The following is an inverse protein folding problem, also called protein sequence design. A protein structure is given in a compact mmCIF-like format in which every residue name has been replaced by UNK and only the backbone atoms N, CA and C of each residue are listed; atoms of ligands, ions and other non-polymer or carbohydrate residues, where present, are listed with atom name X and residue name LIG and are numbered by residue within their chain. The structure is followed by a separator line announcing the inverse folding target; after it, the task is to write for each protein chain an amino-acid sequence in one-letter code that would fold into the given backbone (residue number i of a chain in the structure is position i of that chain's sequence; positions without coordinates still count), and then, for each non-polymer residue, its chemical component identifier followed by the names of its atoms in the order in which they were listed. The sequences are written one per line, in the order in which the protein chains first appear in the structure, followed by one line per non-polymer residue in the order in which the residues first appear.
data_IF_706684190889
#
_entry.id   IF_706684190889
#
_cell.length_a   1.000
_cell.length_b   1.000
_cell.length_c   1.000
_cell.angle_alpha   90.00
_cell.angle_beta   90.00
_cell.angle_gamma   90.00
#
_symmetry.space_group_name_H-M   'P 1'
#
loop_
_entity.id
_entity.type
_entity.pdbx_description
1 polymer ?
#
# COMPACT_ATOMS: atom_id res chain seq x y z
N UNK A 1 4.20 -2.73 -4.86
CA UNK A 1 3.40 -1.84 -3.74
C UNK A 1 2.27 -2.31 -3.15
N UNK A 2 1.85 -3.53 -3.66
CA UNK A 2 0.88 -4.40 -2.72
C UNK A 2 1.18 -4.96 -1.27
N UNK A 3 2.43 -5.78 -1.53
CA UNK A 3 2.85 -6.43 -0.37
C UNK A 3 3.40 -4.50 1.17
N UNK A 4 3.39 -3.86 0.56
CA UNK A 4 4.41 -2.87 1.73
C UNK A 4 2.59 -2.37 2.20
N UNK A 5 1.70 -2.45 1.64
CA UNK A 5 0.08 -1.94 2.17
C UNK A 5 -0.24 -3.21 3.84
N UNK A 6 0.43 -4.26 3.09
CA UNK A 6 0.15 -5.00 4.78
C UNK A 6 1.21 -4.97 5.89
N UNK A 7 2.16 -5.15 4.92
CA UNK A 7 3.14 -5.58 5.58
C UNK A 7 4.26 -4.24 6.38
N UNK A 8 3.71 -3.14 5.82
CA UNK A 8 4.09 -1.77 7.10
C UNK A 8 3.22 -1.77 8.27
N UNK A 9 2.04 -1.44 8.06
CA UNK A 9 1.26 -1.67 9.21
C UNK A 9 1.95 -3.04 10.61
N UNK A 10 2.26 -3.99 10.21
CA UNK A 10 2.33 -5.18 10.87
C UNK A 10 3.61 -4.94 11.03
N UNK A 11 4.82 -4.46 10.27
CA UNK A 11 6.25 -3.95 10.79
C UNK A 11 6.71 -2.86 11.83
N UNK A 12 5.70 -1.58 11.51
CA UNK A 12 5.47 -0.76 12.04
C UNK A 12 4.85 0.22 12.89
N UNK A 13 3.62 -0.14 12.48
CA UNK A 13 2.22 -0.52 13.18
C UNK A 13 1.49 1.14 12.08
N UNK A 14 1.77 1.44 10.72
CA UNK A 14 1.43 2.72 10.12
C UNK A 14 1.46 1.86 9.03
N UNK A 15 1.19 3.22 8.26
CA UNK A 15 0.40 2.97 5.91
C UNK A 15 2.13 3.54 6.03
N UNK A 16 2.77 2.98 4.78
CA UNK A 16 3.99 3.50 3.83
C UNK A 16 3.68 5.09 3.91
N UNK A 17 4.42 5.63 4.00
CA UNK A 17 4.68 7.64 3.83
C UNK A 17 4.17 8.09 2.48
N UNK A 18 4.23 6.81 1.30
CA UNK A 18 3.89 7.28 0.34
C UNK A 18 1.99 6.86 -0.42
N UNK A 19 1.96 5.29 0.36
CA UNK A 19 0.37 5.66 0.13
C UNK A 19 -0.20 6.72 0.93
N UNK A 20 0.14 7.15 2.55
CA UNK A 20 -0.46 8.48 3.19
C UNK A 20 -0.64 9.33 2.34
N UNK A 21 0.14 9.88 1.41
CA UNK A 21 0.04 10.90 0.64
C UNK A 21 -0.63 10.70 -0.58
N UNK A 22 -0.37 9.81 -1.25
CA UNK A 22 -1.52 9.36 -2.78
C UNK A 22 -3.22 9.34 -2.14
N UNK A 23 -3.15 8.53 -1.20
CA UNK A 23 -4.12 8.14 -0.76
C UNK A 23 -5.27 9.31 -0.27
N UNK A 24 -4.42 10.01 0.94
CA UNK A 24 -4.97 11.26 1.93
C UNK A 24 -5.93 10.81 2.44
N UNK A 25 -6.76 11.10 2.46
CA UNK A 25 -8.06 11.20 3.48
C UNK A 25 -9.02 9.64 3.26
N UNK A 26 -8.66 9.57 1.58
CA UNK A 26 -9.67 7.61 1.40
C UNK A 26 -8.74 6.76 2.46
N UNK A 27 -7.42 6.55 3.01
CA UNK A 27 -7.02 5.52 3.78
C UNK A 27 -7.19 6.09 5.45
N UNK A 28 -7.83 5.05 6.26
CA UNK A 28 -7.78 5.27 7.51
C UNK A 28 -6.51 5.02 8.40
N UNK A 29 -6.76 6.12 9.61
CA UNK A 29 -5.33 6.21 9.79
C UNK A 29 -5.00 5.41 11.62
N UNK A 30 -4.52 4.94 11.70
CA UNK A 30 -4.77 4.25 13.42
C UNK A 30 -4.47 5.32 14.49
N UNK A 31 -5.27 5.10 15.41
CA UNK A 31 -4.79 5.84 16.78
C UNK A 31 -3.38 4.92 17.30
N UNK A 32 -2.97 5.35 17.87
CA UNK A 32 -1.93 4.71 18.94
C UNK A 32 -2.13 3.75 19.76
N UNK A 33 -3.22 3.57 19.90
CA UNK A 33 -3.39 2.42 20.25
C UNK A 33 -3.39 1.35 19.53
N UNK A 34 -4.33 1.62 18.38
CA UNK A 34 -4.47 0.34 17.28
C UNK A 34 -3.03 -0.17 16.15
N UNK A 35 -2.10 0.95 16.37
CA UNK A 35 -1.45 1.28 15.86
C UNK A 35 0.24 0.41 16.56
N UNK A 36 -0.25 -0.02 18.03
CA UNK A 36 0.49 -0.88 19.18
C UNK A 36 0.00 -2.08 18.98
N UNK A 37 -1.26 -2.33 18.33
CA UNK A 37 -2.02 -3.44 18.18
C UNK A 37 -1.55 -4.49 17.24
N UNK A 38 -1.25 -3.77 16.06
CA UNK A 38 -0.85 -4.41 14.54
C UNK A 38 0.28 -4.35 14.31
N UNK A 39 1.42 -3.74 15.22
CA UNK A 39 2.65 -3.71 15.29
C UNK A 39 3.07 -5.28 15.99
N UNK A 40 3.77 -6.01 15.20
CA UNK A 40 4.41 -7.39 15.35
C UNK A 40 3.42 -7.99 15.53
N UNK A 41 1.72 -8.23 14.97
CA UNK A 41 0.81 -8.76 15.09
C UNK A 41 0.89 -10.58 14.62
N UNK A 42 2.16 -10.69 14.36
CA UNK A 42 2.55 -12.24 13.40
C UNK A 42 2.81 -13.04 14.26
N UNK A 43 2.83 -14.45 13.93
CA UNK A 43 3.90 -15.65 14.75
C UNK A 43 4.59 -16.08 13.17
N UNK A 44 4.51 -16.28 12.06
CA UNK A 44 5.07 -16.11 10.62
C UNK A 44 4.68 -15.39 9.55
N UNK A 45 5.18 -14.92 8.71
CA UNK A 45 4.70 -14.47 7.55
C UNK A 45 5.06 -15.59 6.07
N UNK A 46 3.56 -15.75 5.73
CA UNK A 46 3.81 -17.28 4.30
C UNK A 46 3.72 -15.77 3.18
N UNK A 47 4.65 -16.07 2.00
CA UNK A 47 4.83 -15.57 0.80
C UNK A 47 4.41 -16.39 0.00
N UNK A 48 3.07 -16.22 -1.12
CA UNK A 48 2.75 -16.20 -1.72
C UNK A 48 2.76 -15.78 -3.22
N UNK A 49 3.44 -16.03 -4.36
CA UNK A 49 4.25 -15.79 -5.51
C UNK A 49 3.89 -16.68 -7.06
N UNK A 50 3.03 -15.91 -7.60
CA UNK A 50 2.81 -16.82 -9.18
C UNK A 50 3.33 -16.19 -10.32
N UNK A 51 3.71 -14.79 -9.92
CA UNK A 51 4.12 -14.02 -11.25
C UNK A 51 4.75 -12.96 -11.25
N UNK A 52 5.62 -12.23 -12.18
CA UNK A 52 5.88 -10.85 -12.28
C UNK A 52 5.28 -10.17 -12.80
N UNK A 53 5.26 -8.69 -12.48
CA UNK A 53 4.57 -7.92 -13.64
C UNK A 53 5.88 -7.03 -14.20
N UNK A 54 6.03 -6.21 -15.18
CA UNK A 54 7.06 -5.16 -15.37
C UNK A 54 6.16 -4.38 -15.30
N UNK A 55 6.74 -3.13 -14.87
CA UNK A 55 5.99 -1.77 -14.50
C UNK A 55 6.77 -0.40 -14.78
N UNK A 56 5.88 0.28 -15.31
CA UNK A 56 7.07 1.65 -15.55
C UNK A 56 5.67 3.19 -14.85
N UNK A 57 6.16 4.16 -14.29
CA UNK A 57 5.40 4.86 -13.62
C UNK A 57 5.05 6.07 -14.92
N UNK A 58 3.59 6.47 -14.28
CA UNK A 58 2.88 7.05 -15.13
C UNK A 58 2.23 7.97 -13.98
N UNK A 59 2.65 9.41 -13.92
CA UNK A 59 1.80 10.36 -13.34
C UNK A 59 0.47 10.77 -13.52
N UNK A 60 -0.33 10.23 -14.82
CA UNK A 60 -1.06 10.65 -15.25
C UNK A 60 -2.83 10.22 -15.30
N UNK A 61 -2.11 8.30 -14.50
CA UNK A 61 -3.29 7.52 -13.78
C UNK A 61 -3.58 8.96 -12.15
N UNK A 62 -2.63 9.23 -11.77
CA UNK A 62 -2.77 10.36 -10.56
C UNK A 62 -3.96 11.18 -10.93
N UNK A 63 -3.71 11.76 -12.53
CA UNK A 63 -5.07 12.78 -12.46
C UNK A 63 -6.35 12.63 -12.56
N UNK A 64 -6.77 11.51 -12.67
CA UNK A 64 -7.82 10.94 -12.92
C UNK A 64 -9.28 11.51 -11.40
N UNK A 65 -10.29 11.73 -11.84
CA UNK A 65 -11.24 12.11 -10.74
C UNK A 65 -11.94 10.98 -9.81
N UNK A 66 -11.84 9.49 -10.09
CA UNK A 66 -11.99 8.43 -9.59
C UNK A 66 -10.99 7.81 -9.32
N UNK A 67 -10.31 7.48 -8.40
CA UNK A 67 -9.00 6.38 -7.84
C UNK A 67 -9.59 5.48 -7.36
N UNK A 68 -8.81 4.74 -7.67
CA UNK A 68 -8.76 3.26 -6.88
C UNK A 68 -7.47 2.53 -6.64
N UNK A 69 -7.33 1.87 -6.07
CA UNK A 69 -6.08 1.41 -5.07
C UNK A 69 -5.24 1.39 -5.99
N UNK A 70 -5.61 0.77 -7.53
CA UNK A 70 -4.81 0.41 -8.37
C UNK A 70 -4.24 1.56 -9.44
N UNK A 71 -5.38 2.81 -9.41
CA UNK A 71 -4.84 4.14 -9.90
C UNK A 71 -3.80 5.05 -8.92
N UNK A 72 -4.19 4.45 -7.06
CA UNK A 72 -3.17 5.30 -6.52
C UNK A 72 -1.71 4.43 -6.76
N UNK A 73 -1.70 3.57 -7.09
CA UNK A 73 -0.05 3.40 -7.64
C UNK A 73 0.79 3.98 -8.83
N UNK A 74 0.19 4.35 -9.29
CA UNK A 74 0.64 5.59 -10.55
C UNK A 74 1.84 4.72 -11.28
N UNK A 75 0.50 3.24 -11.85
CA UNK A 75 1.79 2.60 -12.73
C UNK A 75 1.00 2.28 -13.69
N UNK A 76 1.75 2.15 -14.55
CA UNK A 76 1.67 0.86 -16.14
C UNK A 76 2.44 -0.29 -16.45
N UNK A 77 1.28 -1.37 -16.06
CA UNK A 77 1.92 -2.37 -16.24
C UNK A 77 2.05 -2.91 -17.97
N UNK A 78 3.32 -2.96 -17.99
CA UNK A 78 3.59 -3.27 -19.45
C UNK A 78 3.57 -5.37 -20.05
N UNK A 79 2.60 -5.45 -20.94
CA UNK A 79 3.05 -7.12 -21.05
C UNK A 79 4.10 -7.87 -21.70
#
# INVERSE_FOLDING_TARGET
MCYLRVMKPLLHGDYPTSMKKIAGERIPTFTDRESKLVKGSYGFIGLIHYTNINITYNSLVLESNLRDFSADMAVLMRK
#
